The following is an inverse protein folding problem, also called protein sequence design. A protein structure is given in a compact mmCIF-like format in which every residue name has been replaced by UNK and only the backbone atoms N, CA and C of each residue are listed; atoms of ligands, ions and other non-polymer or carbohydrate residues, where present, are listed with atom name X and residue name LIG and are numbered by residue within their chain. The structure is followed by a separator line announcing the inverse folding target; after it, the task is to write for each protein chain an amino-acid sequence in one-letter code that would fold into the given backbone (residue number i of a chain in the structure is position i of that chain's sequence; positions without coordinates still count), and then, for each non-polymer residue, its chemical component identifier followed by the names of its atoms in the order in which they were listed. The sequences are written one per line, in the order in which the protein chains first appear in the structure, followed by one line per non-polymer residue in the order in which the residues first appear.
data_IF_340404245319
#
_entry.id   IF_340404245319
#
_cell.length_a   1.000
_cell.length_b   1.000
_cell.length_c   1.000
_cell.angle_alpha   90.00
_cell.angle_beta   90.00
_cell.angle_gamma   90.00
#
_symmetry.space_group_name_H-M   'P 1'
#
loop_
_entity.id
_entity.type
_entity.pdbx_description
1 polymer ?
#
# COMPACT_ATOMS: atom_id res chain seq x y z
N UNK A 1 -11.21 32.42 8.66
CA UNK A 1 -10.33 31.71 9.05
C UNK A 1 -10.19 30.57 7.06
N UNK A 2 -9.26 30.51 6.88
CA UNK A 2 -9.21 29.77 5.82
C UNK A 2 -8.58 27.90 6.05
N UNK A 3 -9.52 27.23 4.50
CA UNK A 3 -9.38 26.07 5.16
C UNK A 3 -7.35 25.47 5.48
N UNK A 4 -7.00 25.89 4.87
CA UNK A 4 -5.48 26.05 5.26
C UNK A 4 -4.91 26.58 6.57
N UNK A 5 -5.44 27.38 7.09
CA UNK A 5 -5.26 27.91 8.73
C UNK A 5 -6.12 26.48 9.76
N UNK A 6 -7.63 26.33 9.01
CA UNK A 6 -7.88 25.18 10.00
C UNK A 6 -7.16 24.18 10.12
N UNK A 7 -6.29 23.61 8.69
CA UNK A 7 -5.43 22.31 8.80
C UNK A 7 -4.21 22.84 9.89
N UNK A 8 -3.48 23.58 9.77
CA UNK A 8 -2.30 23.98 10.31
C UNK A 8 -2.44 24.53 11.46
N UNK A 9 -3.22 24.93 12.10
CA UNK A 9 -3.45 25.07 13.66
C UNK A 9 -3.75 23.92 14.11
N UNK A 10 -4.88 23.33 13.71
CA UNK A 10 -5.18 21.82 13.92
C UNK A 10 -3.94 20.62 13.97
N UNK A 11 -2.81 20.74 13.11
CA UNK A 11 -2.02 19.63 13.21
C UNK A 11 -0.93 20.15 14.04
N UNK A 12 -0.47 21.36 14.22
CA UNK A 12 0.16 21.80 15.19
C UNK A 12 0.03 21.85 16.50
N UNK A 13 -1.75 21.48 16.83
CA UNK A 13 -2.10 20.98 18.48
C UNK A 13 -1.99 19.69 18.55
N UNK A 14 -2.38 19.37 17.49
CA UNK A 14 -2.76 17.86 17.59
C UNK A 14 -1.96 16.43 17.25
N UNK A 15 -1.52 16.68 16.46
CA UNK A 15 -0.19 15.85 16.15
C UNK A 15 0.79 15.38 16.83
N UNK A 16 0.91 13.87 17.77
CA UNK A 16 1.42 13.51 18.58
C UNK A 16 2.67 13.81 18.54
N UNK A 17 3.54 14.23 19.78
CA UNK A 17 4.80 14.45 20.03
C UNK A 17 5.16 12.30 19.65
N UNK A 18 6.43 12.09 18.88
CA UNK A 18 6.85 10.69 18.90
C UNK A 18 7.26 10.38 20.01
N UNK A 19 7.32 9.15 20.49
CA UNK A 19 7.75 8.63 21.79
C UNK A 19 8.40 7.28 21.89
N UNK A 20 9.63 8.08 22.17
CA UNK A 20 10.68 6.87 21.93
C UNK A 20 10.33 5.77 23.04
N UNK A 21 10.49 4.40 22.20
CA UNK A 21 10.58 3.54 22.56
C UNK A 21 9.45 2.28 23.20
N UNK A 22 8.33 3.48 22.62
CA UNK A 22 6.51 3.08 22.50
C UNK A 22 7.03 1.29 21.88
N UNK A 23 5.19 0.79 22.85
CA UNK A 23 5.45 -0.76 22.07
C UNK A 23 4.81 -0.48 20.56
N UNK A 24 4.22 -1.71 20.52
CA UNK A 24 3.68 -1.50 18.74
C UNK A 24 2.26 -1.51 19.56
N UNK A 25 1.62 -2.17 20.81
CA UNK A 25 0.42 -1.66 21.25
C UNK A 25 -0.07 -0.16 21.23
N UNK A 26 1.39 0.70 22.11
CA UNK A 26 0.88 2.09 22.02
C UNK A 26 0.78 2.49 21.26
N UNK A 27 1.84 2.36 20.09
CA UNK A 27 1.91 3.13 18.84
C UNK A 27 0.87 2.91 17.96
N UNK A 28 -0.35 1.48 18.15
CA UNK A 28 -1.71 1.62 17.53
C UNK A 28 -2.98 2.50 18.42
N UNK A 29 -2.35 2.31 19.26
CA UNK A 29 -3.47 2.99 20.43
C UNK A 29 -3.33 4.59 20.13
N UNK A 30 -2.14 4.62 19.54
CA UNK A 30 -2.30 6.48 19.56
C UNK A 30 -2.71 6.85 18.21
N UNK A 31 -2.20 5.93 17.24
CA UNK A 31 -3.08 5.78 15.96
C UNK A 31 -4.78 5.88 15.61
N UNK A 32 -5.12 5.12 16.69
CA UNK A 32 -6.32 4.87 16.56
C UNK A 32 -7.48 6.31 17.19
N UNK A 33 -6.60 6.65 18.22
CA UNK A 33 -6.73 7.91 18.99
C UNK A 33 -6.77 9.40 18.27
N UNK A 34 -5.45 9.68 17.28
CA UNK A 34 -4.91 10.43 16.42
C UNK A 34 -6.66 10.68 15.17
N UNK A 35 -6.43 9.28 14.45
CA UNK A 35 -7.49 9.41 13.19
C UNK A 35 -8.83 9.54 13.76
N UNK A 36 -9.16 8.89 14.91
CA UNK A 36 -10.61 9.73 15.40
C UNK A 36 -10.69 11.07 15.60
N UNK A 37 -9.61 11.96 16.13
CA UNK A 37 -9.77 13.07 16.21
C UNK A 37 -10.17 13.58 14.85
N UNK A 38 -9.02 12.98 13.68
CA UNK A 38 -8.75 13.63 12.25
C UNK A 38 -10.06 13.87 12.00
N UNK A 39 -10.82 12.80 12.04
CA UNK A 39 -11.78 12.64 11.27
C UNK A 39 -12.94 13.15 12.10
N UNK A 40 -13.26 13.96 13.33
CA UNK A 40 -14.20 14.26 14.22
C UNK A 40 -13.85 15.80 13.96
N UNK A 41 -12.74 16.45 13.66
CA UNK A 41 -12.36 17.74 13.34
C UNK A 41 -12.39 17.84 11.23
N UNK A 42 -13.28 17.17 10.82
CA UNK A 42 -13.40 16.93 9.32
C UNK A 42 -12.04 16.87 8.08
N UNK A 43 -11.04 16.39 8.78
CA UNK A 43 -9.94 16.23 8.07
C UNK A 43 -9.36 15.06 7.91
N UNK A 44 -10.02 13.70 8.14
CA UNK A 44 -9.97 12.50 7.09
C UNK A 44 -10.94 12.08 6.72
N UNK A 45 -10.58 11.39 4.95
CA UNK A 45 -12.07 11.17 4.08
C UNK A 45 -12.27 12.30 3.40
N UNK A 46 -11.06 13.61 3.51
CA UNK A 46 -11.67 14.19 2.69
C UNK A 46 -12.58 14.57 1.55
N UNK A 47 -11.86 14.10 0.31
CA UNK A 47 -12.96 13.53 -1.04
C UNK A 47 -13.79 12.61 -0.74
N UNK A 48 -14.30 11.78 0.26
CA UNK A 48 -15.04 10.71 0.14
C UNK A 48 -16.15 11.14 0.48
N UNK A 49 -17.51 9.94 0.22
CA UNK A 49 -18.73 10.28 -0.40
C UNK A 49 -19.04 11.04 1.53
N UNK A 50 -19.56 12.11 1.56
CA UNK A 50 -20.39 12.69 3.03
C UNK A 50 -21.82 11.57 3.20
N UNK A 51 -22.55 10.95 2.41
CA UNK A 51 -23.48 9.84 3.03
C UNK A 51 -22.85 8.65 3.78
N UNK A 52 -21.61 7.94 3.39
CA UNK A 52 -20.61 7.32 4.29
C UNK A 52 -19.82 7.74 5.51
N UNK A 53 -19.91 9.03 5.84
CA UNK A 53 -19.28 9.47 6.66
C UNK A 53 -17.70 9.89 6.57
N UNK A 54 -17.79 10.21 4.70
CA UNK A 54 -16.84 11.28 4.22
C UNK A 54 -16.77 12.82 4.42
N UNK A 55 -16.36 13.79 3.94
CA UNK A 55 -16.25 15.14 4.44
C UNK A 55 -16.47 15.69 3.02
N UNK A 56 -17.24 15.16 1.36
CA UNK A 56 -17.45 15.60 0.23
C UNK A 56 -16.81 16.98 -0.06
N UNK A 57 -15.17 17.18 0.49
CA UNK A 57 -14.58 17.65 -0.34
C UNK A 57 -13.83 17.61 -1.21
N UNK A 58 -13.35 18.96 -1.36
CA UNK A 58 -13.17 18.96 -2.86
C UNK A 58 -11.55 18.43 -3.15
N UNK A 59 -10.53 17.83 -4.59
CA UNK A 59 -8.96 17.43 -4.12
C UNK A 59 -8.17 18.83 -4.00
N UNK A 60 -8.76 19.77 -4.02
CA UNK A 60 -7.78 21.11 -3.88
C UNK A 60 -7.35 21.26 -2.70
N UNK A 61 -8.68 21.03 -1.40
CA UNK A 61 -8.84 20.48 -0.16
C UNK A 61 -7.90 19.81 0.17
N UNK A 62 -7.77 18.56 -0.27
CA UNK A 62 -7.11 17.43 -0.01
C UNK A 62 -5.45 17.81 -0.09
N UNK A 63 -5.55 18.56 -1.46
CA UNK A 63 -4.30 18.75 -1.45
C UNK A 63 -3.07 20.14 -0.37
N UNK A 64 -4.26 20.88 0.01
CA UNK A 64 -4.22 21.73 1.35
C UNK A 64 -3.28 20.97 2.51
N UNK A 65 -4.57 20.02 2.59
CA UNK A 65 -4.18 18.87 3.89
C UNK A 65 -3.06 18.28 3.59
N UNK A 66 -2.23 17.69 2.37
CA UNK A 66 -1.39 17.09 2.38
C UNK A 66 -0.14 17.98 2.06
N UNK A 67 -0.28 19.36 1.84
CA UNK A 67 0.86 20.11 2.07
C UNK A 67 1.22 20.81 3.30
N UNK A 68 0.31 20.72 4.54
CA UNK A 68 0.43 21.26 5.92
C UNK A 68 1.06 20.12 6.36
N UNK A 69 0.10 19.00 6.15
CA UNK A 69 0.81 17.44 6.88
C UNK A 69 2.27 17.37 6.18
N UNK A 70 2.61 17.53 5.57
CA UNK A 70 4.02 17.44 4.91
C UNK A 70 5.28 17.62 6.03
N UNK A 71 5.08 18.77 6.78
CA UNK A 71 5.63 19.30 8.20
C UNK A 71 6.21 17.89 9.12
N UNK A 72 5.17 17.25 9.01
CA UNK A 72 4.46 16.13 10.48
C UNK A 72 5.07 14.73 10.21
N UNK A 73 5.30 14.01 10.84
CA UNK A 73 5.16 12.81 11.02
C UNK A 73 3.97 12.31 11.69
N UNK A 74 2.99 11.49 10.71
CA UNK A 74 1.52 11.60 11.37
C UNK A 74 1.28 10.08 11.24
N UNK A 75 0.94 9.80 12.99
CA UNK A 75 0.59 8.03 13.17
C UNK A 75 -0.48 7.41 12.66
N UNK A 76 -0.32 7.50 11.21
CA UNK A 76 -1.38 6.79 10.12
C UNK A 76 -0.75 5.93 9.80
N UNK A 77 0.31 5.51 9.42
CA UNK A 77 0.64 4.22 8.74
C UNK A 77 -0.38 2.87 8.59
N UNK A 78 -0.53 2.40 10.12
CA UNK A 78 -1.01 1.47 10.28
C UNK A 78 -2.56 1.00 9.79
N UNK A 79 -3.21 2.58 9.37
CA UNK A 79 -4.46 2.71 8.25
C UNK A 79 -4.55 2.69 6.61
N UNK A 80 -2.86 2.57 6.12
CA UNK A 80 -2.72 2.96 5.06
C UNK A 80 -3.15 2.25 4.52
N UNK A 81 -3.40 0.74 4.06
CA UNK A 81 -4.29 -0.29 3.53
C UNK A 81 -5.46 -0.07 3.58
N UNK A 82 -6.19 0.16 4.83
CA UNK A 82 -7.63 0.76 4.46
C UNK A 82 -8.41 1.87 4.23
N UNK A 83 -7.73 3.25 4.37
CA UNK A 83 -7.38 4.48 3.79
C UNK A 83 -7.39 4.49 2.05
N UNK A 84 -5.80 3.65 1.83
CA UNK A 84 -5.59 3.58 0.56
C UNK A 84 -5.69 2.56 -0.12
N UNK A 85 -6.70 1.33 0.37
CA UNK A 85 -6.77 0.98 -1.21
C UNK A 85 -8.12 -0.18 -0.77
N UNK A 86 -8.25 0.04 0.52
CA UNK A 86 -9.08 -1.49 0.79
C UNK A 86 -11.03 -0.27 1.07
N UNK A 87 -11.02 1.07 1.44
CA UNK A 87 -11.94 1.45 1.55
C UNK A 87 -12.56 2.38 0.34
N UNK A 88 -11.77 2.70 -0.16
CA UNK A 88 -11.99 3.17 -1.76
C UNK A 88 -12.53 2.31 -2.73
N UNK A 89 -12.31 0.92 -2.51
CA UNK A 89 -12.63 -0.41 -3.45
C UNK A 89 -14.06 -0.33 -2.99
N UNK A 90 -14.53 0.03 -1.57
CA UNK A 90 -15.79 -0.25 -1.10
C UNK A 90 -16.63 0.64 -1.43
N UNK A 91 -16.03 2.19 -1.64
CA UNK A 91 -16.79 3.18 -2.34
C UNK A 91 -17.03 2.74 -3.45
N UNK A 92 -16.35 2.27 -4.16
CA UNK A 92 -16.71 2.24 -5.74
C UNK A 92 -17.40 0.66 -5.90
N UNK A 93 -17.30 -0.28 -5.42
CA UNK A 93 -18.11 -1.53 -5.74
C UNK A 93 -18.56 -2.47 -4.46
N UNK A 94 -18.79 -1.80 -3.20
CA UNK A 94 -19.45 -2.13 -2.23
C UNK A 94 -20.90 -1.52 -2.64
N UNK A 95 -21.98 -2.66 -1.81
CA UNK A 95 -23.30 -2.69 -1.68
C UNK A 95 -24.02 -1.19 -0.68
N UNK A 96 -24.77 -0.78 -0.87
CA UNK A 96 -25.09 0.62 -0.01
C UNK A 96 -25.14 0.04 1.14
N UNK A 97 -25.31 -1.43 1.94
CA UNK A 97 -25.35 -1.42 3.48
C UNK A 97 -23.64 -1.78 3.70
N UNK A 98 -22.68 -2.20 2.78
CA UNK A 98 -21.55 -2.30 3.18
C UNK A 98 -20.90 -1.09 3.15
N UNK A 99 -21.02 0.03 2.43
CA UNK A 99 -20.53 1.65 2.66
C UNK A 99 -21.00 1.80 3.85
N UNK A 100 -22.33 2.01 4.45
CA UNK A 100 -23.06 2.10 5.60
C UNK A 100 -22.02 1.50 6.35
N UNK A 101 -21.97 0.50 6.52
CA UNK A 101 -21.40 -0.57 7.48
C UNK A 101 -19.77 -0.48 7.87
N UNK A 102 -19.28 -0.30 6.64
CA UNK A 102 -17.37 -0.10 6.84
C UNK A 102 -16.60 1.08 6.55
N UNK A 103 -17.45 2.44 6.00
CA UNK A 103 -16.68 3.72 5.99
C UNK A 103 -16.49 4.01 6.78
N UNK A 104 -17.70 4.44 7.46
CA UNK A 104 -17.41 5.94 8.58
C UNK A 104 -16.18 4.94 9.80
N UNK A 105 -16.53 3.84 10.24
CA UNK A 105 -15.48 3.18 11.36
C UNK A 105 -14.06 3.07 10.51
N UNK A 106 -13.38 2.52 9.35
CA UNK A 106 -13.03 2.68 8.33
C UNK A 106 -11.63 4.16 8.56
N UNK A 107 -12.94 5.30 8.35
CA UNK A 107 -12.43 6.89 7.91
C UNK A 107 -12.37 7.18 9.40
N UNK A 108 -12.68 6.16 10.68
CA UNK A 108 -12.32 7.13 12.00
C UNK A 108 -10.88 5.92 12.42
N UNK A 109 -10.59 5.53 11.70
CA UNK A 109 -9.65 4.69 12.46
C UNK A 109 -9.57 3.67 13.59
N UNK A 110 -11.50 3.36 13.60
CA UNK A 110 -11.79 2.41 14.58
C UNK A 110 -10.97 0.94 13.84
N UNK A 111 -11.46 0.69 12.69
CA UNK A 111 -11.32 -0.59 12.26
C UNK A 111 -9.64 -0.70 11.34
N UNK A 112 -8.81 -1.46 11.29
CA UNK A 112 -7.88 -2.04 10.48
C UNK A 112 -8.10 -2.84 9.49
N UNK A 113 -7.42 -2.14 8.64
CA UNK A 113 -7.80 -3.31 7.51
C UNK A 113 -6.35 -3.96 7.13
N UNK A 114 -6.54 -4.75 6.07
CA UNK A 114 -5.38 -5.52 5.13
C UNK A 114 -6.09 -6.05 4.15
N UNK A 115 -5.01 -6.51 3.35
CA UNK A 115 -4.99 -6.79 1.55
C UNK A 115 -4.86 -8.53 1.69
N UNK A 116 -5.45 -9.32 1.24
CA UNK A 116 -5.27 -10.55 1.40
C UNK A 116 -5.23 -11.40 -0.20
N UNK A 117 -4.29 -11.13 -0.98
CA UNK A 117 -3.90 -11.30 -2.18
C UNK A 117 -3.08 -12.46 -2.63
N UNK A 118 -1.70 -12.12 -2.01
CA UNK A 118 -0.94 -12.75 -2.34
C UNK A 118 -0.81 -14.23 -1.56
N UNK A 119 0.05 -15.32 -2.10
CA UNK A 119 -0.11 -16.94 -1.53
C UNK A 119 1.28 -16.95 -1.79
N UNK A 120 1.52 -18.96 -1.33
CA UNK A 120 3.18 -18.74 -1.57
C UNK A 120 3.30 -19.38 -3.01
N UNK A 121 2.13 -19.74 -4.03
CA UNK A 121 2.45 -20.14 -4.84
C UNK A 121 1.82 -19.43 -6.07
N UNK A 122 1.40 -18.01 -5.61
CA UNK A 122 0.65 -16.88 -6.62
C UNK A 122 0.81 -15.67 -6.40
N UNK A 123 1.96 -14.50 -5.99
CA UNK A 123 2.45 -13.40 -6.30
C UNK A 123 2.40 -12.12 -7.80
N UNK A 124 2.79 -12.33 -8.72
CA UNK A 124 3.05 -11.41 -9.59
C UNK A 124 2.09 -11.90 -10.54
N UNK A 125 2.18 -13.02 -10.61
CA UNK A 125 0.45 -13.97 -11.46
C UNK A 125 -0.70 -14.22 -9.91
N UNK A 126 -0.93 -13.26 -9.70
CA UNK A 126 -2.51 -13.32 -8.12
C UNK A 126 -3.32 -14.11 -9.02
N UNK A 127 -3.64 -13.81 -10.33
CA UNK A 127 -4.99 -14.71 -10.52
C UNK A 127 -5.02 -15.91 -10.61
N UNK A 128 -3.57 -16.46 -10.56
CA UNK A 128 -3.19 -18.11 -10.14
C UNK A 128 -3.56 -18.27 -8.84
N UNK A 129 -4.40 -17.89 -7.93
CA UNK A 129 -4.32 -18.00 -6.55
C UNK A 129 -5.56 -19.02 -6.66
N UNK A 130 -5.11 -19.68 -5.38
CA UNK A 130 -5.91 -21.14 -5.01
C UNK A 130 -6.90 -21.25 -4.08
N UNK A 131 -6.39 -19.71 -2.91
CA UNK A 131 -7.79 -19.70 -1.88
C UNK A 131 -8.71 -20.09 -1.80
N UNK A 132 -9.70 -20.85 -1.61
CA UNK A 132 -10.76 -21.24 -2.42
C UNK A 132 -12.03 -21.20 -1.52
N UNK A 133 -13.24 -20.50 -1.96
CA UNK A 133 -14.24 -20.39 -1.60
C UNK A 133 -15.63 -20.73 -1.90
N UNK A 134 -15.99 -21.70 -1.14
CA UNK A 134 -17.15 -22.74 -1.73
C UNK A 134 -18.42 -22.42 -1.38
N UNK A 135 -19.39 -22.31 -1.82
CA UNK A 135 -20.88 -21.87 -1.30
C UNK A 135 -21.24 -22.98 -0.83
N UNK A 136 -21.87 -22.96 0.32
CA UNK A 136 -22.63 -23.69 1.50
C UNK A 136 -23.90 -23.16 2.30
N UNK A 137 -24.92 -23.34 1.12
CA UNK A 137 -26.71 -22.42 1.63
C UNK A 137 -26.01 -21.11 1.31
N UNK A 138 -26.19 -20.37 2.10
CA UNK A 138 -26.23 -18.94 2.19
C UNK A 138 -24.89 -18.10 2.73
N UNK A 139 -23.73 -19.11 2.90
CA UNK A 139 -22.93 -18.68 3.50
C UNK A 139 -21.50 -19.06 2.03
N UNK A 140 -20.14 -18.65 2.69
CA UNK A 140 -19.12 -19.39 1.79
C UNK A 140 -18.08 -20.07 2.59
N UNK A 141 -17.88 -21.27 2.48
CA UNK A 141 -16.57 -21.73 2.99
C UNK A 141 -15.32 -21.29 2.71
N UNK A 142 -14.38 -20.93 3.27
CA UNK A 142 -13.08 -20.49 2.83
C UNK A 142 -11.79 -21.45 3.29
N UNK A 143 -10.65 -21.81 2.80
CA UNK A 143 -9.96 -22.59 2.46
C UNK A 143 -8.79 -22.61 2.22
N UNK A 144 -7.36 -21.99 2.36
CA UNK A 144 -6.22 -21.55 1.79
C UNK A 144 -5.27 -20.92 2.92
N UNK A 145 -4.49 -20.36 2.31
CA UNK A 145 -3.06 -19.79 2.60
C UNK A 145 -2.96 -18.13 1.96
N UNK A 146 -2.80 -17.33 2.79
CA UNK A 146 -2.38 -16.08 1.86
C UNK A 146 -0.70 -15.21 2.92
N UNK A 147 0.39 -14.87 1.68
CA UNK A 147 1.43 -14.41 2.67
C UNK A 147 1.78 -13.08 2.18
N UNK A 148 2.95 -12.46 2.94
CA UNK A 148 3.12 -11.02 2.40
C UNK A 148 2.28 -9.99 2.73
N UNK A 149 1.19 -10.58 3.91
CA UNK A 149 0.14 -10.06 4.58
C UNK A 149 0.28 -8.71 5.21
N UNK A 150 0.23 -7.39 5.19
CA UNK A 150 1.14 -6.72 5.64
C UNK A 150 0.22 -5.92 6.54
N UNK A 151 0.81 -5.82 7.94
CA UNK A 151 -0.08 -5.44 9.18
C UNK A 151 -1.53 -6.82 9.91
N UNK A 152 -1.43 -7.93 9.14
CA UNK A 152 -2.75 -8.55 9.31
C UNK A 152 -2.64 -8.76 10.75
N UNK A 153 -1.63 -8.91 11.60
CA UNK A 153 -1.54 -9.42 13.09
C UNK A 153 -2.52 -8.40 13.94
N UNK A 154 -3.09 -6.75 13.30
CA UNK A 154 -3.37 -5.87 13.68
C UNK A 154 -4.97 -5.45 13.05
N UNK A 155 -5.23 -6.01 12.17
CA UNK A 155 -6.75 -6.10 10.99
C UNK A 155 -7.25 -6.92 11.69
N UNK A 156 -8.11 -5.90 12.00
CA UNK A 156 -10.10 -6.59 12.52
C UNK A 156 -10.87 -6.76 10.23
N UNK A 157 -10.51 -6.89 9.55
CA UNK A 157 -11.12 -6.96 8.25
C UNK A 157 -10.19 -7.21 7.21
N UNK A 158 -10.45 -7.98 6.39
CA UNK A 158 -8.99 -8.06 5.32
C UNK A 158 -9.90 -7.78 4.03
N UNK A 159 -9.32 -7.68 2.57
CA UNK A 159 -9.93 -7.59 1.33
C UNK A 159 -9.30 -8.93 0.65
N UNK A 160 -10.20 -9.96 0.84
CA UNK A 160 -9.26 -11.56 0.57
C UNK A 160 -10.43 -11.86 -1.13
N UNK A 161 -8.96 -12.09 -1.53
CA UNK A 161 -9.61 -12.34 -3.43
C UNK A 161 -9.32 -14.07 -2.96
N UNK A 162 -10.41 -14.57 -3.27
CA UNK A 162 -10.70 -16.52 -3.30
C UNK A 162 -11.19 -16.65 -4.54
N UNK A 163 -11.18 -17.96 -5.01
CA UNK A 163 -11.24 -18.84 -6.18
C UNK A 163 -12.29 -18.98 -6.39
N UNK A 164 -13.43 -18.80 -6.56
CA UNK A 164 -15.29 -19.63 -6.56
C UNK A 164 -15.32 -20.42 -7.44
N UNK A 165 -14.72 -20.29 -8.88
CA UNK A 165 -14.76 -21.15 -10.06
C UNK A 165 -13.86 -21.39 -10.49
N UNK A 166 -13.23 -22.94 -10.49
CA UNK A 166 -11.74 -23.56 -11.17
C UNK A 166 -12.22 -23.79 -12.73
N UNK A 167 -13.70 -23.66 -13.05
CA UNK A 167 -14.09 -24.49 -14.35
C UNK A 167 -13.97 -23.60 -15.49
N UNK A 168 -13.53 -22.05 -15.27
CA UNK A 168 -13.33 -20.88 -16.06
C UNK A 168 -11.95 -20.62 -16.21
N UNK A 169 -11.41 -19.29 -17.19
CA UNK A 169 -9.90 -19.07 -17.45
C UNK A 169 -9.68 -18.35 -15.70
N UNK A 170 -8.82 -18.56 -15.47
CA UNK A 170 -7.78 -17.87 -14.12
C UNK A 170 -8.90 -16.46 -13.67
N UNK A 171 -8.83 -15.63 -14.46
CA UNK A 171 -8.97 -14.71 -14.21
C UNK A 171 -10.77 -14.36 -14.04
N UNK A 172 -11.62 -15.19 -14.74
CA UNK A 172 -13.05 -15.49 -14.15
C UNK A 172 -13.82 -16.03 -13.52
N UNK A 173 -13.24 -16.60 -12.67
CA UNK A 173 -13.96 -17.71 -11.80
C UNK A 173 -13.36 -17.29 -10.05
N UNK A 174 -12.32 -15.87 -9.61
CA UNK A 174 -12.19 -15.29 -8.28
C UNK A 174 -13.22 -14.21 -7.86
N UNK A 175 -13.64 -14.30 -7.02
CA UNK A 175 -14.54 -13.57 -5.80
C UNK A 175 -13.71 -12.16 -4.85
N UNK A 176 -13.88 -11.06 -4.90
CA UNK A 176 -13.61 -10.03 -3.48
C UNK A 176 -14.38 -10.41 -2.30
N UNK A 177 -13.55 -11.04 -0.84
CA UNK A 177 -15.10 -11.01 -0.02
C UNK A 177 -14.00 -10.03 1.08
N UNK A 178 -14.82 -9.54 1.79
CA UNK A 178 -14.76 -9.13 3.55
C UNK A 178 -14.45 -9.56 4.01
N UNK A 179 -13.08 -9.87 5.07
CA UNK A 179 -13.50 -11.41 5.47
C UNK A 179 -12.83 -10.68 7.58
N UNK A 180 -13.92 -11.25 7.99
CA UNK A 180 -13.65 -11.07 9.51
C UNK A 180 -12.12 -11.58 10.36
N UNK A 181 -11.21 -10.84 10.36
CA UNK A 181 -9.97 -11.60 10.85
C UNK A 181 -9.95 -11.94 11.94
N UNK A 182 -10.60 -12.35 12.92
CA UNK A 182 -10.99 -12.65 14.13
C UNK A 182 -11.70 -13.86 13.93
N UNK A 183 -12.65 -14.39 12.98
CA UNK A 183 -13.42 -15.15 12.55
C UNK A 183 -12.62 -16.46 13.31
N UNK A 184 -13.85 -17.41 13.55
CA UNK A 184 -12.86 -18.59 13.75
C UNK A 184 -12.48 -19.31 12.56
N UNK A 185 -11.23 -20.01 12.92
CA UNK A 185 -10.58 -20.60 11.74
C UNK A 185 -9.74 -19.75 10.85
N UNK A 186 -9.31 -18.17 11.36
CA UNK A 186 -8.49 -17.29 10.74
C UNK A 186 -7.40 -17.50 11.73
N UNK A 187 -6.22 -17.78 11.28
CA UNK A 187 -4.90 -17.92 11.83
C UNK A 187 -3.80 -17.16 11.38
N UNK A 188 -3.42 -16.28 12.08
CA UNK A 188 -2.31 -15.27 11.33
C UNK A 188 -0.95 -15.55 11.85
N UNK A 189 0.52 -15.45 11.36
CA UNK A 189 1.66 -15.56 11.63
C UNK A 189 2.42 -14.65 11.39
N UNK A 190 3.00 -14.09 12.39
CA UNK A 190 4.16 -12.88 12.01
C UNK A 190 4.94 -13.75 10.89
N UNK A 191 5.89 -12.71 10.04
CA UNK A 191 6.86 -13.05 9.11
C UNK A 191 8.19 -11.75 9.47
N UNK A 192 9.10 -12.42 10.39
CA UNK A 192 10.63 -11.98 10.40
C UNK A 192 11.03 -11.75 9.16
N UNK A 193 11.34 -10.04 8.46
CA UNK A 193 12.13 -9.82 7.56
C UNK A 193 13.65 -10.24 8.03
N UNK A 194 14.66 -9.51 6.74
CA UNK A 194 15.61 -8.56 6.81
C UNK A 194 16.37 -7.75 7.53
N UNK A 195 14.92 -6.61 7.88
CA UNK A 195 15.22 -5.83 9.32
C UNK A 195 15.59 -6.12 10.47
N UNK A 196 14.85 -7.64 10.72
CA UNK A 196 14.27 -8.05 12.08
C UNK A 196 13.50 -8.08 12.75
N UNK A 197 12.30 -7.09 11.44
CA UNK A 197 10.93 -6.16 12.13
C UNK A 197 10.03 -8.00 11.73
N UNK A 198 8.78 -7.52 11.92
CA UNK A 198 7.69 -8.56 11.79
C UNK A 198 6.47 -7.84 10.68
N UNK A 199 6.50 -7.04 9.95
CA UNK A 199 5.47 -6.62 9.17
C UNK A 199 4.65 -7.04 8.45
N UNK A 200 4.92 -8.14 7.86
CA UNK A 200 3.61 -8.94 6.71
C UNK A 200 4.12 -10.29 7.35
N UNK A 201 2.60 -10.91 7.11
CA UNK A 201 2.47 -11.92 8.16
C UNK A 201 2.10 -13.21 6.95
N UNK A 202 1.93 -14.49 7.27
CA UNK A 202 0.65 -15.22 6.72
C UNK A 202 -0.18 -15.34 7.41
N UNK A 203 -1.66 -15.76 6.16
CA UNK A 203 -2.90 -15.72 6.92
C UNK A 203 -3.28 -17.08 6.41
N UNK A 204 -4.08 -17.88 7.59
CA UNK A 204 -4.33 -19.42 6.94
C UNK A 204 -5.93 -19.26 7.35
N UNK A 205 -6.54 -19.70 6.41
CA UNK A 205 -8.00 -19.93 6.69
C UNK A 205 -8.28 -21.60 6.62
N UNK A 206 -9.13 -21.81 7.39
CA UNK A 206 -9.53 -23.44 8.15
C UNK A 206 -11.01 -23.38 8.09
N UNK A 207 -11.55 -23.69 6.87
CA UNK A 207 -12.99 -23.77 7.30
C UNK A 207 -14.04 -22.62 7.77
N UNK A 208 -13.66 -21.52 7.45
CA UNK A 208 -13.67 -20.00 7.85
C UNK A 208 -15.15 -19.82 7.32
N UNK A 209 -16.20 -19.44 7.77
CA UNK A 209 -17.75 -19.22 7.20
C UNK A 209 -17.77 -17.88 6.64
N UNK A 210 -17.90 -17.24 5.69
CA UNK A 210 -18.49 -15.80 5.28
C UNK A 210 -20.27 -15.81 5.12
N UNK A 211 -20.60 -15.11 5.26
CA UNK A 211 -22.06 -14.30 4.86
C UNK A 211 -21.75 -14.15 3.67
N UNK A 212 -23.27 -14.44 2.98
CA UNK A 212 -23.60 -14.13 1.67
C UNK A 212 -23.23 -12.54 1.11
N UNK A 213 -23.53 -11.90 2.14
CA UNK A 213 -23.15 -10.10 2.06
C UNK A 213 -21.62 -9.79 2.10
N UNK A 214 -20.83 -11.25 2.27
CA UNK A 214 -19.25 -10.49 2.51
C UNK A 214 -18.69 -10.66 1.06
N UNK A 215 -19.40 -10.90 -0.57
CA UNK A 215 -19.11 -10.40 -1.57
C UNK A 215 -18.78 -9.14 -1.47
N UNK A 216 -17.40 -8.52 -2.20
CA UNK A 216 -16.99 -7.18 -2.68
C UNK A 216 -17.51 -7.19 -3.96
N UNK A 217 -18.52 -6.22 -4.86
CA UNK A 217 -18.40 -6.34 -6.11
C UNK A 217 -19.56 -7.64 -6.31
N UNK A 218 -19.68 -8.32 -7.73
CA UNK A 218 -19.78 -9.42 -7.72
C UNK A 218 -19.35 -10.70 -7.80
N UNK A 219 -19.56 -11.74 -8.03
CA UNK A 219 -19.43 -13.63 -7.72
C UNK A 219 -18.51 -13.30 -9.15
N UNK A 220 -17.59 -14.09 -9.47
CA UNK A 220 -16.91 -14.76 -9.88
C UNK A 220 -15.51 -13.16 -10.97
N UNK A 221 -16.11 -12.47 -10.15
CA UNK A 221 -15.85 -10.80 -10.74
C UNK A 221 -14.44 -10.61 -9.82
N UNK A 222 -14.18 -10.98 -8.79
CA UNK A 222 -12.81 -10.61 -8.62
C UNK A 222 -11.64 -9.88 -9.01
N UNK A 223 -11.71 -10.58 -10.03
CA UNK A 223 -10.51 -9.71 -11.27
C UNK A 223 -10.81 -8.39 -11.48
N UNK A 224 -11.85 -7.54 -11.71
CA UNK A 224 -11.80 -6.29 -11.60
C UNK A 224 -12.07 -5.88 -10.84
N UNK A 225 -12.25 -6.51 -9.29
CA UNK A 225 -12.06 -5.66 -7.98
C UNK A 225 -10.79 -5.98 -7.79
N UNK A 226 -10.17 -6.26 -7.74
CA UNK A 226 -8.80 -6.45 -7.78
C UNK A 226 -7.94 -5.84 -8.71
N UNK A 227 -8.43 -5.68 -9.37
CA UNK A 227 -7.49 -4.19 -10.67
C UNK A 227 -7.71 -2.73 -10.22
N UNK A 228 -9.12 -2.94 -10.10
CA UNK A 228 -9.67 -1.67 -9.07
C UNK A 228 -9.04 -1.17 -7.81
N UNK A 229 -9.07 -1.97 -7.19
CA UNK A 229 -8.34 -1.83 -5.65
C UNK A 229 -6.40 -1.71 -6.16
N UNK A 230 -5.98 -2.30 -6.78
CA UNK A 230 -4.65 -2.46 -7.14
C UNK A 230 -4.44 -0.82 -8.47
N UNK A 231 -5.48 -0.35 -8.82
CA UNK A 231 -5.27 1.11 -9.49
C UNK A 231 -4.92 2.39 -8.43
N UNK A 232 -6.18 2.09 -6.96
CA UNK A 232 -5.88 2.45 -5.51
C UNK A 232 -4.73 3.04 -5.22
N UNK A 233 -3.68 2.00 -4.51
CA UNK A 233 -2.64 1.15 -4.54
C UNK A 233 -1.69 2.37 -5.16
N UNK A 234 -2.07 1.83 -6.26
CA UNK A 234 -0.61 2.86 -6.99
C UNK A 234 -0.76 4.01 -7.18
N UNK A 235 -1.90 4.96 -6.90
CA UNK A 235 -1.82 6.58 -6.25
C UNK A 235 -1.69 6.83 -5.18
N UNK A 236 -1.85 5.54 -4.18
CA UNK A 236 -1.85 5.82 -2.79
C UNK A 236 -0.43 5.88 -2.61
N UNK A 237 -0.01 4.61 -2.96
CA UNK A 237 2.16 4.77 -2.96
C UNK A 237 2.86 5.10 -3.69
N UNK A 238 2.31 5.69 -5.01
CA UNK A 238 2.82 6.37 -5.53
C UNK A 238 3.02 8.44 -5.63
N UNK A 239 1.66 8.22 -4.70
CA UNK A 239 1.26 10.02 -4.51
C UNK A 239 1.94 10.65 -2.89
N UNK A 240 1.90 9.32 -2.12
CA UNK A 240 2.42 9.14 -0.62
C UNK A 240 3.62 10.08 -0.50
N UNK A 241 3.30 11.15 0.23
CA UNK A 241 4.55 12.06 0.86
C UNK A 241 5.56 11.45 1.46
N UNK A 242 6.75 11.10 1.17
CA UNK A 242 7.60 10.71 2.26
C UNK A 242 7.63 11.37 3.34
N UNK A 243 7.92 10.25 4.09
CA UNK A 243 7.92 10.80 5.91
C UNK A 243 9.51 11.83 5.80
N UNK A 244 8.72 12.94 6.73
CA UNK A 244 9.77 13.99 6.81
C UNK A 244 11.47 13.49 7.19
N UNK A 245 11.62 12.32 7.87
CA UNK A 245 12.63 11.86 8.11
C UNK A 245 12.72 10.49 7.42
N UNK A 246 12.66 10.56 6.46
CA UNK A 246 13.18 9.33 5.29
C UNK A 246 14.61 9.53 5.60
N UNK A 247 15.42 8.51 5.40
CA UNK A 247 16.81 8.73 5.42
C UNK A 247 17.31 8.96 3.97
N UNK A 248 16.68 8.58 3.18
CA UNK A 248 17.33 8.39 1.78
C UNK A 248 16.96 9.40 0.94
N UNK A 249 16.50 10.74 1.53
CA UNK A 249 15.69 11.61 0.49
C UNK A 249 16.94 12.64 0.34
N UNK A 250 17.07 12.94 -1.05
CA UNK A 250 18.26 13.74 -0.86
C UNK A 250 18.53 15.44 -0.36
N UNK A 251 17.37 15.68 0.44
CA UNK A 251 17.82 16.52 1.53
C UNK A 251 19.02 15.65 2.81
N UNK A 252 17.90 14.31 3.25
CA UNK A 252 18.66 14.11 4.97
C UNK A 252 20.10 13.60 4.33
N UNK A 253 20.39 12.51 2.96
CA UNK A 253 21.30 12.47 2.34
C UNK A 253 22.92 13.42 2.52
N UNK A 254 22.26 14.68 1.47
CA UNK A 254 22.67 16.26 1.60
C UNK A 254 23.81 16.19 2.91
N UNK A 255 22.11 16.16 3.94
CA UNK A 255 22.79 16.65 5.05
C UNK A 255 23.81 15.39 5.82
N UNK A 256 23.83 14.26 6.14
CA UNK A 256 24.70 13.44 6.32
C UNK A 256 26.42 13.64 5.75
N UNK A 257 26.38 14.03 4.20
CA UNK A 257 27.27 13.80 3.47
C UNK A 257 28.01 15.89 4.22
N UNK A 258 27.28 16.25 4.69
CA UNK A 258 27.95 17.57 5.39
C UNK A 258 28.41 16.84 6.94
N UNK A 259 27.64 16.44 7.76
CA UNK A 259 28.10 15.88 8.59
C UNK A 259 29.25 14.67 8.94
N UNK A 260 29.65 13.95 7.84
CA UNK A 260 30.68 12.50 7.80
C UNK A 260 31.61 14.04 6.98
N UNK A 261 31.63 14.96 6.32
CA UNK A 261 32.35 15.77 5.68
C UNK A 261 32.68 15.54 4.04
N UNK A 262 32.06 14.54 3.86
CA UNK A 262 32.08 14.47 2.34
C UNK A 262 31.22 15.19 1.27
N UNK A 263 30.79 16.45 1.75
CA UNK A 263 29.90 17.21 0.99
C UNK A 263 30.98 17.82 -0.16
N UNK A 264 32.21 17.70 -0.11
CA UNK A 264 33.45 18.12 -1.21
C UNK A 264 33.54 17.52 -1.88
N UNK A 265 33.58 16.45 -1.90
CA UNK A 265 33.68 15.12 -2.64
C UNK A 265 33.20 14.86 -4.09
N UNK A 266 34.00 14.90 -5.19
CA UNK A 266 33.28 15.45 -6.54
C UNK A 266 32.27 14.02 -6.98
N UNK A 267 32.44 12.78 -6.19
CA UNK A 267 31.61 11.61 -6.57
C UNK A 267 30.52 11.89 -6.18
N UNK A 268 30.27 12.23 -4.66
CA UNK A 268 28.93 12.21 -3.91
C UNK A 268 28.49 13.04 -4.55
N UNK A 269 29.22 14.74 -4.40
CA UNK A 269 28.40 15.80 -5.20
C UNK A 269 28.03 15.43 -6.74
N UNK A 270 28.28 14.91 -7.59
CA UNK A 270 27.41 14.14 -8.98
C UNK A 270 26.57 13.33 -8.57
N UNK A 271 26.63 12.45 -7.75
CA UNK A 271 25.68 11.13 -7.34
C UNK A 271 24.59 12.14 -6.38
N UNK A 272 24.69 13.17 -5.53
CA UNK A 272 23.72 14.00 -4.58
C UNK A 272 23.30 14.89 -6.09
N UNK A 273 23.61 15.36 -6.94
CA UNK A 273 22.86 16.06 -7.88
C UNK A 273 21.91 15.78 -8.85
N UNK A 274 22.48 14.50 -9.12
CA UNK A 274 21.61 13.47 -10.23
C UNK A 274 20.23 13.03 -9.24
N UNK A 275 20.56 12.73 -8.09
CA UNK A 275 19.63 11.96 -6.76
C UNK A 275 18.48 13.41 -7.06
N UNK A 276 18.96 14.45 -6.78
CA UNK A 276 18.01 16.05 -6.74
C UNK A 276 17.02 16.23 -7.68
N UNK A 277 18.03 15.99 -9.02
CA UNK A 277 17.05 15.78 -10.53
C UNK A 277 15.96 15.09 -10.63
N UNK A 278 16.88 13.85 -9.77
CA UNK A 278 15.48 12.33 -9.95
C UNK A 278 14.33 13.31 -9.29
N UNK A 279 14.45 12.91 -8.18
CA UNK A 279 13.17 13.16 -6.95
C UNK A 279 12.69 14.81 -7.66
N UNK A 280 12.92 15.82 -8.13
CA UNK A 280 12.37 16.65 -8.84
C UNK A 280 11.90 16.24 -10.07
N UNK A 281 12.09 15.70 -10.54
CA UNK A 281 11.01 15.19 -11.79
C UNK A 281 10.20 14.28 -11.24
N UNK A 282 10.27 13.68 -10.33
CA UNK A 282 9.25 12.77 -10.36
C UNK A 282 8.27 13.44 -8.90
N UNK A 283 8.67 13.98 -8.72
CA UNK A 283 7.48 15.56 -7.82
C UNK A 283 7.04 16.43 -9.43
N UNK A 284 7.30 16.28 -10.31
CA UNK A 284 6.57 17.10 -10.99
C UNK A 284 5.88 16.31 -11.83
N UNK A 285 6.17 15.17 -12.09
CA UNK A 285 5.40 14.35 -13.48
C UNK A 285 4.32 13.99 -12.09
N UNK A 286 4.55 14.16 -10.43
CA UNK A 286 2.84 13.42 -9.99
C UNK A 286 2.19 14.69 -9.38
N UNK A 287 2.71 15.72 -9.85
CA UNK A 287 1.78 17.30 -10.15
C UNK A 287 1.35 16.82 -10.79
N UNK A 288 1.69 16.66 -12.39
CA UNK A 288 1.19 16.61 -13.66
C UNK A 288 -0.03 15.48 -13.53
N UNK A 289 0.16 14.38 -13.14
CA UNK A 289 -1.23 13.09 -12.87
C UNK A 289 -2.15 13.86 -12.23
N UNK A 290 -1.77 14.85 -11.00
CA UNK A 290 -3.11 14.46 -10.09
C UNK A 290 -3.59 16.00 -10.60
N UNK A 291 -2.89 17.31 -11.62
CA UNK A 291 -3.31 18.00 -12.54
C UNK A 291 -4.75 17.59 -13.65
N UNK A 292 -4.15 16.55 -13.90
CA UNK A 292 -4.57 15.97 -15.15
C UNK A 292 -6.11 14.73 -14.54
N UNK A 293 -5.81 14.33 -13.59
CA UNK A 293 -7.19 13.84 -13.21
C UNK A 293 -7.88 14.54 -12.40
N UNK A 294 -7.73 15.68 -11.93
CA UNK A 294 -8.67 17.32 -11.70
C UNK A 294 -8.98 17.69 -12.71
N UNK A 295 -8.59 17.36 -13.81
CA UNK A 295 -9.48 17.63 -15.27
C UNK A 295 -9.94 16.31 -15.86
N UNK A 296 -10.47 15.31 -15.20
CA UNK A 296 -11.07 14.44 -15.56
C UNK A 296 -10.60 13.39 -16.57
N UNK A 297 -8.95 13.98 -16.40
CA UNK A 297 -8.36 12.54 -16.74
C UNK A 297 -7.13 11.45 -16.30
N UNK A 298 -7.99 10.60 -14.97
CA UNK A 298 -7.22 9.87 -14.35
C UNK A 298 -6.33 8.86 -14.87
N UNK A 299 -5.00 8.64 -13.74
CA UNK A 299 -3.78 8.52 -14.35
C UNK A 299 -3.86 7.28 -15.05
N UNK A 300 -4.71 6.25 -14.50
CA UNK A 300 -4.52 5.42 -15.64
C UNK A 300 -3.07 3.95 -15.31
N UNK A 301 -2.85 3.79 -16.77
CA UNK A 301 -1.55 3.15 -17.03
C UNK A 301 -0.31 3.52 -16.18
N UNK A 302 -0.70 5.26 -16.37
CA UNK A 302 0.34 5.98 -16.52
C UNK A 302 1.06 6.14 -14.57
N UNK A 303 0.15 5.72 -13.49
CA UNK A 303 0.61 5.57 -12.42
C UNK A 303 1.97 4.09 -12.28
N UNK A 304 2.17 3.78 -13.02
CA UNK A 304 3.20 2.50 -13.01
C UNK A 304 4.29 2.96 -13.67
N UNK A 305 4.20 3.96 -14.30
CA UNK A 305 5.29 5.18 -14.77
C UNK A 305 5.84 5.75 -12.94
N UNK A 306 4.91 6.61 -12.25
CA UNK A 306 4.94 6.72 -11.19
C UNK A 306 5.75 5.67 -10.07
N UNK A 307 5.20 4.83 -9.97
CA UNK A 307 5.41 4.04 -8.97
C UNK A 307 6.77 3.15 -9.47
N UNK A 308 7.56 2.74 -10.82
CA UNK A 308 8.80 2.20 -10.95
C UNK A 308 9.52 3.91 -11.21
N UNK A 309 9.36 5.08 -11.35
CA UNK A 309 10.69 5.93 -10.89
C UNK A 309 10.44 6.00 -9.59
N UNK A 310 9.50 5.98 -8.84
CA UNK A 310 9.53 5.84 -7.07
C UNK A 310 10.83 4.47 -6.63
N UNK A 311 10.97 3.50 -7.14
CA UNK A 311 11.09 2.25 -7.03
C UNK A 311 12.85 2.44 -7.28
N UNK A 312 13.02 3.18 -8.88
CA UNK A 312 14.38 3.25 -9.01
C UNK A 312 14.98 4.53 -8.48
N UNK A 313 14.77 5.63 -7.90
CA UNK A 313 14.89 6.73 -7.32
C UNK A 313 15.26 6.14 -5.48
N UNK A 314 14.52 5.06 -5.40
CA UNK A 314 15.19 4.38 -3.73
C UNK A 314 16.41 3.66 -4.33
N UNK A 315 16.97 2.94 -5.06
CA UNK A 315 17.70 2.47 -5.17
C UNK A 315 18.96 3.67 -5.71
N UNK A 316 18.41 4.26 -6.22
CA UNK A 316 19.87 5.88 -6.61
C UNK A 316 20.03 6.18 -5.10
N UNK A 317 19.24 6.72 -4.27
CA UNK A 317 19.10 6.75 -3.20
C UNK A 317 20.38 6.01 -2.35
N UNK A 318 19.92 4.30 -2.13
CA UNK A 318 20.80 3.90 -1.49
C UNK A 318 22.15 3.81 -1.96
N UNK A 319 22.40 3.74 -3.11
CA UNK A 319 23.81 4.20 -3.73
C UNK A 319 24.42 5.42 -3.41
N UNK A 320 23.87 6.53 -3.36
CA UNK A 320 24.35 7.43 -2.75
C UNK A 320 24.42 7.77 -1.40
N UNK A 321 23.96 6.89 -0.34
CA UNK A 321 23.79 6.05 0.90
C UNK A 321 25.30 5.44 1.45
N UNK A 322 25.52 4.54 0.40
CA UNK A 322 26.36 3.91 0.58
C UNK A 322 27.58 4.26 0.02
N UNK A 323 27.97 5.59 -0.79
CA UNK A 323 29.45 6.36 -1.19
C UNK A 323 29.44 7.33 0.20
N UNK A 324 28.23 7.84 0.10
CA UNK A 324 28.36 9.22 1.75
C UNK A 324 29.15 8.38 3.26
N UNK A 325 28.28 7.04 3.45
CA UNK A 325 28.68 6.34 4.82
C UNK A 325 29.33 5.22 4.53
N UNK A 326 29.41 4.82 3.39
CA UNK A 326 31.14 3.81 3.33
C UNK A 326 30.76 2.54 3.89
N UNK A 327 31.24 2.34 4.93
CA UNK A 327 31.30 1.04 6.25
C UNK A 327 30.12 1.00 6.94
N UNK A 328 29.60 2.65 7.23
CA UNK A 328 28.73 2.56 8.44
C UNK A 328 27.46 2.36 7.86
N UNK A 329 27.16 2.07 6.33
CA UNK A 329 25.88 1.78 5.96
C UNK A 329 25.74 0.49 5.94
N UNK A 330 26.19 -0.68 6.34
CA UNK A 330 26.48 -2.24 6.67
C UNK A 330 27.07 -2.56 8.03
N UNK A 331 27.28 -1.60 9.07
CA UNK A 331 28.08 -1.77 10.61
C UNK A 331 28.15 -0.34 10.90
N UNK A 332 27.39 -0.26 12.41
CA UNK A 332 27.60 1.10 13.18
C UNK A 332 27.22 0.64 14.70
N UNK A 333 27.68 1.80 15.60
CA UNK A 333 28.28 1.33 16.93
C UNK A 333 26.59 1.35 17.69
N UNK A 334 26.48 0.71 18.80
CA UNK A 334 25.41 0.19 19.38
C UNK A 334 24.84 1.79 20.03
N UNK A 335 23.78 2.48 19.68
CA UNK A 335 22.70 3.57 20.38
C UNK A 335 23.46 4.95 19.55
N UNK A 336 23.71 4.38 17.96
CA UNK A 336 23.78 5.45 16.46
C UNK A 336 22.50 5.37 16.43
N UNK A 337 20.93 5.66 16.51
CA UNK A 337 19.79 5.97 15.39
C UNK A 337 20.16 5.85 14.16
N UNK A 338 20.81 7.41 14.29
CA UNK A 338 20.16 7.72 12.88
C UNK A 338 21.12 6.83 11.98
N UNK A 339 22.01 6.30 12.30
CA UNK A 339 22.48 4.98 11.70
C UNK A 339 22.00 3.58 11.57
N UNK A 340 21.39 3.43 12.30
CA UNK A 340 20.39 2.55 12.57
C UNK A 340 19.23 2.64 11.85
N UNK A 341 18.33 4.06 11.53
CA UNK A 341 17.30 4.20 10.61
C UNK A 341 17.79 4.08 9.19
N UNK A 342 19.33 4.80 9.17
CA UNK A 342 19.52 4.41 7.53
C UNK A 342 19.95 2.79 7.16
N UNK A 343 20.57 1.98 8.25
CA UNK A 343 20.24 0.92 7.59
C UNK A 343 19.38 -0.03 7.29
N UNK A 344 17.96 0.36 8.22
CA UNK A 344 16.63 -0.29 8.07
C UNK A 344 16.05 0.04 6.95
N UNK A 345 16.20 1.66 6.35
CA UNK A 345 16.25 1.95 5.08
C UNK A 345 16.20 1.51 3.89
N UNK A 346 17.99 0.88 4.16
CA UNK A 346 18.70 0.53 3.05
C UNK A 346 18.09 -1.27 2.58
N UNK A 347 18.17 -1.94 4.09
CA UNK A 347 17.51 -3.24 4.29
C UNK A 347 15.98 -3.29 3.72
N UNK A 348 15.14 -2.23 3.84
CA UNK A 348 13.51 -2.22 3.20
C UNK A 348 13.59 -2.16 1.63
N UNK A 349 14.59 -1.66 0.96
CA UNK A 349 14.52 -0.89 -0.24
C UNK A 349 14.36 -1.83 -1.39
N UNK A 350 14.90 -3.21 -0.90
CA UNK A 350 14.39 -4.51 -2.06
C UNK A 350 12.53 -4.65 -2.33
N UNK A 351 12.22 -4.02 -1.09
CA UNK A 351 10.32 -4.49 -0.94
C UNK A 351 9.82 -3.66 -2.10
N UNK A 352 10.26 -2.14 -2.30
CA UNK A 352 9.61 -0.76 -3.65
C UNK A 352 10.11 -1.86 -4.84
N UNK A 353 11.16 -2.74 -5.21
CA UNK A 353 11.15 -3.33 -6.38
C UNK A 353 10.21 -4.22 -6.15
N UNK A 354 9.10 -4.89 -5.99
CA UNK A 354 8.79 -6.08 -5.58
C UNK A 354 7.24 -5.89 -5.27
N UNK A 355 6.82 -5.23 -4.37
CA UNK A 355 5.45 -4.92 -3.86
C UNK A 355 4.94 -3.74 -4.87
N UNK A 356 3.48 -4.05 -4.56
CA UNK A 356 2.53 -3.34 -5.63
C UNK A 356 3.05 -3.45 -7.47
N UNK A 357 3.33 -5.07 -7.53
CA UNK A 357 3.61 -5.11 -8.76
C UNK A 357 4.97 -4.86 -9.03
N UNK A 358 5.69 -6.29 -9.65
CA UNK A 358 7.38 -5.93 -9.92
C UNK A 358 7.92 -4.93 -11.04
N UNK A 359 8.83 -4.34 -10.82
CA UNK A 359 9.54 -3.40 -11.55
C UNK A 359 9.34 -4.02 -13.12
N UNK A 360 9.17 -5.26 -13.31
CA UNK A 360 9.20 -6.21 -14.99
C UNK A 360 7.73 -6.16 -15.15
N UNK A 361 6.64 -6.22 -13.98
CA UNK A 361 5.41 -6.04 -14.35
C UNK A 361 5.01 -4.56 -14.59
N UNK A 362 5.16 -3.57 -13.94
CA UNK A 362 5.36 -2.33 -14.12
C UNK A 362 5.74 -1.87 -15.60
N UNK A 363 7.42 -2.29 -16.17
CA UNK A 363 7.47 -2.09 -17.61
C UNK A 363 6.52 -2.65 -18.71
N UNK A 364 6.03 -4.00 -18.31
CA UNK A 364 5.08 -4.51 -19.51
C UNK A 364 3.70 -3.65 -19.20
N UNK A 365 2.82 -3.08 -18.69
CA UNK A 365 2.23 -2.41 -18.09
C UNK A 365 2.39 -1.48 -19.27
N UNK A 366 3.54 -0.63 -18.93
CA UNK A 366 4.25 0.78 -19.72
C UNK A 366 3.98 0.54 -21.05
N UNK A 367 4.81 -0.68 -21.22
CA UNK A 367 5.04 -0.88 -22.76
C UNK A 367 3.23 -1.47 -23.22
N UNK A 368 2.88 -2.33 -22.91
CA UNK A 368 1.72 -2.21 -23.85
C UNK A 368 0.71 -0.98 -23.67
N UNK A 369 0.30 -0.47 -22.45
CA UNK A 369 -0.98 0.66 -22.12
C UNK A 369 -0.18 2.04 -21.80
N UNK A 370 0.88 2.32 -22.26
CA UNK A 370 1.46 3.21 -21.88
C UNK A 370 1.99 4.07 -23.69
N UNK A 371 2.95 3.21 -24.43
CA UNK A 371 3.21 3.04 -25.32
C UNK A 371 2.66 1.99 -26.84
N UNK A 372 1.89 1.68 -26.59
CA UNK A 372 0.83 0.53 -27.37
C UNK A 372 1.63 -0.24 -28.01
N UNK A 373 2.74 -0.61 -27.70
CA UNK A 373 3.25 -2.36 -27.53
C UNK A 373 2.09 -3.59 -27.57
N UNK A 374 2.52 -4.40 -28.43
CA UNK A 374 1.87 -5.63 -28.71
C UNK A 374 1.95 -6.69 -27.20
N UNK A 375 0.67 -7.01 -26.47
CA UNK A 375 0.92 -7.87 -25.90
C UNK A 375 1.97 -9.22 -25.94
N UNK A 376 2.35 -9.35 -24.64
CA UNK A 376 3.12 -11.01 -24.77
C UNK A 376 1.78 -11.79 -24.80
N UNK A 377 2.30 -12.99 -26.03
CA UNK A 377 1.55 -13.96 -26.34
C UNK A 377 1.20 -14.88 -25.03
N UNK A 378 -0.25 -14.82 -24.66
CA UNK A 378 -0.50 -15.33 -23.82
C UNK A 378 -1.17 -16.98 -23.68
N UNK A 379 -0.45 -18.68 -23.64
CA UNK A 379 -0.85 -19.86 -24.63
C UNK A 379 -2.09 -20.44 -23.25
N UNK A 380 -2.64 -19.65 -22.00
CA UNK A 380 -3.22 -20.10 -21.44
C UNK A 380 -4.71 -19.16 -20.75
N UNK A 381 -4.96 -18.04 -21.84
CA UNK A 381 -6.03 -17.10 -21.32
C UNK A 381 -7.26 -17.70 -21.56
N UNK A 382 -7.40 -19.04 -22.10
CA UNK A 382 -8.68 -19.14 -22.29
C UNK A 382 -8.72 -20.61 -21.80
N UNK A 383 -8.03 -21.41 -20.76
CA UNK A 383 -7.99 -22.84 -20.71
C UNK A 383 -8.26 -22.69 -18.82
N UNK A 384 -9.40 -23.56 -18.77
CA UNK A 384 -9.73 -23.74 -17.31
C UNK A 384 -8.86 -23.86 -16.31
N UNK A 385 -9.28 -22.92 -15.18
CA UNK A 385 -8.28 -22.64 -14.40
C UNK A 385 -7.47 -24.29 -13.34
N UNK A 386 -8.86 -25.25 -13.81
CA UNK A 386 -8.41 -26.35 -12.80
C UNK A 386 -7.53 -27.43 -14.01
N UNK A 387 -7.05 -26.91 -15.07
CA UNK A 387 -6.38 -27.97 -15.98
C UNK A 387 -5.22 -26.95 -16.27
N UNK A 388 -4.68 -25.63 -15.34
CA UNK A 388 -3.79 -25.15 -15.25
C UNK A 388 -2.69 -25.86 -14.54
N UNK A 389 -1.26 -25.70 -14.53
CA UNK A 389 -0.68 -26.25 -13.93
C UNK A 389 0.67 -25.23 -13.45
N UNK A 390 0.29 -24.09 -12.13
CA UNK A 390 -0.03 -22.70 -11.71
C UNK A 390 0.00 -23.03 -10.06
N UNK A 391 1.25 -22.34 -9.41
CA UNK A 391 1.24 -22.76 -8.06
C UNK A 391 1.99 -23.66 -7.84
N UNK A 392 1.41 -24.19 -6.74
CA UNK A 392 1.40 -25.52 -6.14
C UNK A 392 0.61 -26.86 -6.64
N UNK A 393 -0.04 -26.80 -6.77
CA UNK A 393 -1.12 -27.46 -8.22
C UNK A 393 0.06 -28.72 -8.40
N UNK A 394 -0.09 -29.89 -8.26
CA UNK A 394 0.46 -31.10 -8.79
C UNK A 394 -0.90 -31.65 -9.90
N UNK A 395 -0.11 -32.53 -11.10
CA UNK A 395 -1.51 -33.23 -11.60
C UNK A 395 -2.25 -34.17 -11.12
N UNK A 396 -3.28 -34.03 -11.33
CA UNK A 396 -4.63 -34.72 -11.18
C UNK A 396 -4.25 -36.31 -11.42
#
# INVERSE_FOLDING_TARGET
MSFRDTVRDWLAENVPKTVENASAEERIATAKRFQAALHDAGLAGLTWPAEYGGQGRTAADQQVFDEEAAAYDLPTDVFMIGMGMCGPTIVDLGTHEQKARYVRPLLRGEEIWCQLFSEPGAGSDVASLQTRAVRDGETWVVNGQKVWTSGAQHADFGALLARTNPDVPKHKGITMFIVDMHAPGVTVRPLKDMTGQAPFNEVFFDNVRLPAGAVLGEVDAGWFAAVTMLGHERVSIGGSVRRRYDPLTYANLADLARRLGRARDPVVRTELAALYAAERALSLFNTRLRQEADAGSPPGARGSVAKLAGAELLWRAVRVAGLIAGVRAAAWDEGDPAAEELALAINATPASSIAGGTNQIQRGIIGERVLGLPKEPQVDRDVPFRELRVGTQAKA
#
